data_IF_436277034277
#
_entry.id   IF_436277034277
#
_cell.length_a   1.000
_cell.length_b   1.000
_cell.length_c   1.000
_cell.angle_alpha   90.00
_cell.angle_beta   90.00
_cell.angle_gamma   90.00
#
_symmetry.space_group_name_H-M   'P 1'
#
loop_
_entity.id
_entity.type
_entity.pdbx_description
1 polymer ?
#
# COMPACT_ATOMS: atom_id res chain seq x y z
N UNK A 1 -16.98 1.49 -1.75
CA UNK A 1 -15.92 1.73 -1.57
C UNK A 1 -15.64 3.09 -0.69
N UNK A 2 -14.54 2.24 -0.18
CA UNK A 2 -14.04 3.10 1.43
C UNK A 2 -12.97 3.87 -0.19
N UNK A 3 -12.59 4.75 -0.22
CA UNK A 3 -11.64 5.66 -0.72
C UNK A 3 -10.83 6.71 0.29
N UNK A 4 -11.42 6.36 1.68
CA UNK A 4 -10.79 7.20 2.55
C UNK A 4 -9.37 6.10 3.31
N UNK A 5 -8.56 6.53 3.62
CA UNK A 5 -8.02 5.59 4.70
C UNK A 5 -8.49 5.44 5.90
N UNK A 6 -8.48 3.97 6.29
CA UNK A 6 -8.91 3.51 7.36
C UNK A 6 -8.67 4.45 9.00
N UNK A 7 -7.68 5.33 8.74
CA UNK A 7 -6.95 6.26 10.12
C UNK A 7 -7.89 7.20 10.33
N UNK A 8 -9.07 7.75 8.92
CA UNK A 8 -9.51 8.85 9.20
C UNK A 8 -10.87 8.10 9.32
N UNK A 9 -11.62 7.14 9.44
CA UNK A 9 -12.87 6.57 10.16
C UNK A 9 -12.72 6.12 11.53
N UNK A 10 -13.66 6.27 12.29
CA UNK A 10 -13.98 5.73 13.65
C UNK A 10 -15.35 4.32 12.87
N UNK A 11 -14.76 3.15 13.10
CA UNK A 11 -15.86 1.90 13.00
C UNK A 11 -16.95 2.43 13.39
N UNK A 12 -18.10 2.29 12.53
CA UNK A 12 -19.15 2.41 13.16
C UNK A 12 -19.92 3.81 13.68
N UNK A 13 -19.02 4.66 13.76
CA UNK A 13 -19.33 6.33 14.23
C UNK A 13 -18.97 7.34 13.04
N UNK A 14 -20.03 7.56 13.13
CA UNK A 14 -19.85 8.86 11.78
C UNK A 14 -19.62 9.94 12.77
N UNK A 15 -19.48 11.23 11.74
CA UNK A 15 -18.78 12.29 11.67
C UNK A 15 -20.03 13.85 12.51
N UNK A 16 -20.73 13.21 12.53
CA UNK A 16 -22.09 13.24 12.93
C UNK A 16 -23.08 12.10 13.91
N UNK A 17 -23.49 13.19 14.99
CA UNK A 17 -23.97 11.84 15.91
C UNK A 17 -25.65 11.78 14.81
N UNK A 18 -25.81 10.59 14.83
CA UNK A 18 -26.99 9.88 13.83
C UNK A 18 -28.75 10.13 14.59
N UNK A 19 -28.24 10.17 15.91
CA UNK A 19 -29.70 10.57 16.70
C UNK A 19 -29.76 12.03 16.91
N UNK A 20 -28.66 13.07 16.32
CA UNK A 20 -29.07 14.18 16.24
C UNK A 20 -29.46 14.69 14.74
N UNK A 21 -29.78 14.03 14.01
CA UNK A 21 -30.26 13.92 12.95
C UNK A 21 -31.51 14.66 12.83
N UNK A 22 -33.30 14.38 13.88
CA UNK A 22 -33.63 15.34 13.87
C UNK A 22 -33.83 16.99 14.44
N UNK A 23 -32.98 16.72 15.29
CA UNK A 23 -32.60 18.89 15.23
C UNK A 23 -31.74 19.60 13.82
N UNK A 24 -30.67 18.24 13.18
CA UNK A 24 -30.82 18.62 11.88
C UNK A 24 -31.64 18.76 11.09
N UNK A 25 -32.47 18.15 10.50
CA UNK A 25 -33.29 18.24 9.80
C UNK A 25 -34.37 19.71 9.50
N UNK A 26 -35.10 19.71 11.20
CA UNK A 26 -35.47 21.06 11.64
C UNK A 26 -35.07 22.23 11.47
N UNK A 27 -33.35 22.21 12.01
CA UNK A 27 -32.97 23.60 11.72
C UNK A 27 -32.07 23.61 10.45
N UNK A 28 -32.33 22.77 9.47
CA UNK A 28 -32.21 23.14 8.11
C UNK A 28 -33.12 23.46 6.99
N UNK A 29 -34.42 22.65 7.25
CA UNK A 29 -35.85 23.40 7.10
C UNK A 29 -36.39 24.94 7.36
N UNK A 30 -35.49 25.05 9.07
CA UNK A 30 -36.11 26.77 9.03
C UNK A 30 -35.17 27.52 8.65
N UNK A 31 -33.76 27.14 8.25
CA UNK A 31 -33.20 27.40 7.47
C UNK A 31 -33.42 28.10 6.00
N UNK A 32 -33.53 26.87 5.48
CA UNK A 32 -34.46 27.37 4.14
C UNK A 32 -35.73 28.29 4.05
N UNK A 33 -36.66 27.85 4.76
CA UNK A 33 -37.15 28.76 5.51
C UNK A 33 -37.09 30.38 5.38
N UNK A 34 -36.44 30.48 5.83
CA UNK A 34 -34.93 32.19 6.48
C UNK A 34 -34.05 32.32 5.58
N UNK A 35 -34.36 32.09 4.13
CA UNK A 35 -32.49 31.84 3.03
C UNK A 35 -32.87 33.24 2.67
N UNK A 36 -33.83 34.34 2.66
CA UNK A 36 -33.58 35.42 2.23
C UNK A 36 -32.64 36.49 4.02
N UNK A 37 -32.83 35.85 5.03
CA UNK A 37 -31.93 36.24 5.85
C UNK A 37 -30.63 36.21 5.81
N UNK A 38 -29.32 36.76 6.05
CA UNK A 38 -27.78 36.38 5.32
C UNK A 38 -27.36 35.59 6.49
N UNK A 39 -27.53 35.51 7.89
CA UNK A 39 -27.41 34.84 8.65
C UNK A 39 -27.58 33.14 8.22
N UNK A 40 -28.64 32.11 7.63
CA UNK A 40 -28.80 31.40 7.37
C UNK A 40 -28.72 30.73 6.33
N UNK A 41 -28.18 31.73 5.26
CA UNK A 41 -28.05 31.26 3.65
C UNK A 41 -26.89 30.67 3.98
N UNK A 42 -25.80 31.42 4.49
CA UNK A 42 -24.56 31.43 4.94
C UNK A 42 -24.39 29.63 4.99
N UNK A 43 -25.05 29.24 5.89
CA UNK A 43 -24.71 27.80 6.46
C UNK A 43 -25.42 26.61 5.54
N UNK A 44 -26.50 27.38 4.97
CA UNK A 44 -27.36 26.74 4.16
C UNK A 44 -26.05 26.39 2.86
N UNK A 45 -25.61 27.60 2.26
CA UNK A 45 -24.45 27.53 1.06
C UNK A 45 -23.30 26.64 1.99
N UNK A 46 -22.79 27.48 2.65
CA UNK A 46 -22.10 26.60 2.80
C UNK A 46 -21.66 24.61 3.08
N UNK A 47 -23.00 24.25 3.91
CA UNK A 47 -23.36 22.66 3.37
C UNK A 47 -23.52 22.46 2.18
N UNK A 48 -23.83 23.59 1.50
CA UNK A 48 -23.77 22.40 -0.14
C UNK A 48 -22.72 22.97 -0.75
N UNK A 49 -21.57 23.92 -0.66
CA UNK A 49 -20.60 24.15 -1.42
C UNK A 49 -19.70 22.68 -0.77
N UNK A 50 -19.57 22.46 0.87
CA UNK A 50 -18.83 21.74 1.31
C UNK A 50 -18.18 20.49 0.81
N UNK A 51 -19.14 19.82 -0.05
CA UNK A 51 -18.57 18.54 -0.71
C UNK A 51 -17.85 18.92 -2.73
N UNK A 52 -18.61 19.96 -2.70
CA UNK A 52 -17.41 20.60 -4.24
C UNK A 52 -16.13 20.75 -4.35
N UNK A 53 -15.41 20.61 -3.21
CA UNK A 53 -14.28 20.59 -3.27
C UNK A 53 -13.55 19.20 -3.11
N UNK A 54 -14.53 18.30 -2.42
CA UNK A 54 -14.19 17.05 -2.49
C UNK A 54 -14.65 16.00 -3.88
N UNK A 55 -15.34 16.57 -4.82
CA UNK A 55 -15.70 16.61 -5.80
C UNK A 55 -14.88 16.48 -7.04
N UNK A 56 -14.09 17.79 -6.90
CA UNK A 56 -13.18 18.05 -7.91
C UNK A 56 -11.78 16.82 -7.87
N UNK A 57 -11.27 16.71 -6.46
CA UNK A 57 -10.25 15.97 -6.37
C UNK A 57 -10.40 14.51 -5.58
N UNK A 58 -11.07 14.20 -6.13
CA UNK A 58 -11.92 12.48 -5.41
C UNK A 58 -12.71 12.78 -4.32
N UNK A 59 -13.28 12.28 -4.14
CA UNK A 59 -14.54 12.26 -2.69
C UNK A 59 -13.74 11.42 -1.60
N UNK A 60 -13.42 12.45 -0.67
CA UNK A 60 -12.81 11.69 0.51
C UNK A 60 -12.92 12.01 1.70
N UNK A 61 -12.93 11.73 3.27
CA UNK A 61 -13.62 12.50 4.34
C UNK A 61 -13.25 13.38 4.97
N UNK A 62 -12.10 13.75 4.46
CA UNK A 62 -10.97 14.23 5.04
C UNK A 62 -11.01 15.38 4.36
N UNK A 63 -11.39 15.76 2.97
CA UNK A 63 -11.56 16.62 2.17
C UNK A 63 -13.11 16.84 1.99
N UNK A 64 -14.18 16.12 3.21
CA UNK A 64 -15.57 16.96 2.74
C UNK A 64 -15.55 17.27 4.71
N UNK A 65 -14.68 16.95 5.41
CA UNK A 65 -15.01 17.47 6.78
C UNK A 65 -15.16 18.40 6.90
N UNK A 66 -15.42 19.84 6.51
CA UNK A 66 -15.86 21.22 6.44
C UNK A 66 -17.41 20.88 6.61
N UNK A 67 -18.05 20.20 5.91
CA UNK A 67 -19.33 20.00 6.15
C UNK A 67 -19.96 19.97 7.43
N UNK A 68 -19.27 19.35 8.17
CA UNK A 68 -19.62 19.01 9.87
C UNK A 68 -19.40 20.90 10.42
N UNK A 69 -19.20 21.76 10.03
CA UNK A 69 -19.44 22.78 10.67
C UNK A 69 -21.12 23.53 10.30
N UNK A 70 -21.21 23.72 9.37
CA UNK A 70 -22.32 24.01 8.97
C UNK A 70 -23.89 22.95 9.28
N UNK A 71 -23.54 22.16 9.67
CA UNK A 71 -24.41 20.77 10.13
C UNK A 71 -24.31 20.88 11.55
N UNK A 72 -23.28 21.31 12.11
CA UNK A 72 -23.72 21.09 13.45
C UNK A 72 -24.01 22.61 13.98
N UNK A 73 -23.97 23.38 13.15
CA UNK A 73 -24.89 25.20 13.11
C UNK A 73 -26.09 25.08 13.20
N UNK A 74 -26.88 24.22 12.07
CA UNK A 74 -28.09 23.57 12.06
C UNK A 74 -28.62 22.91 12.69
N UNK A 75 -28.10 21.81 13.18
CA UNK A 75 -28.38 20.91 14.47
C UNK A 75 -29.15 22.13 15.39
N UNK A 76 -27.87 22.91 15.88
CA UNK A 76 -28.26 23.91 17.27
C UNK A 76 -29.38 24.96 17.15
N UNK A 77 -29.83 25.21 15.57
CA UNK A 77 -30.99 26.35 15.65
C UNK A 77 -32.11 25.17 15.42
N UNK A 78 -32.15 24.05 14.77
CA UNK A 78 -33.32 23.09 15.21
C UNK A 78 -33.32 22.26 16.72
N UNK A 79 -32.47 22.93 17.51
CA UNK A 79 -32.63 22.43 18.74
C UNK A 79 -32.98 23.36 19.22
N UNK A 80 -32.54 24.37 19.20
CA UNK A 80 -33.12 25.68 19.98
C UNK A 80 -34.55 26.31 19.48
N UNK A 81 -34.88 25.96 18.45
CA UNK A 81 -36.41 25.63 18.17
C UNK A 81 -36.92 24.62 18.49
N UNK A 82 -36.65 23.51 19.12
CA UNK A 82 -37.31 22.98 19.67
C UNK A 82 -37.26 23.07 21.36
N UNK A 83 -36.53 23.93 21.92
CA UNK A 83 -36.52 23.90 23.19
C UNK A 83 -37.58 25.31 23.60
N UNK A 84 -37.77 25.84 22.36
CA UNK A 84 -38.98 27.18 22.60
C UNK A 84 -40.00 26.58 22.11
N UNK A 85 -40.37 25.32 21.77
CA UNK A 85 -41.63 24.71 21.21
C UNK A 85 -41.67 23.98 22.95
N UNK A 86 -41.09 23.34 23.42
CA UNK A 86 -41.15 22.43 24.68
C UNK A 86 -41.40 23.70 25.63
N UNK A 87 -41.21 24.95 25.71
CA UNK A 87 -41.32 26.13 26.74
C UNK A 87 -42.63 26.47 26.82
N UNK A 88 -43.57 26.48 25.29
CA UNK A 88 -44.54 26.61 25.44
C UNK A 88 -45.48 25.20 26.05
N UNK A 89 -45.35 23.96 26.43
CA UNK A 89 -45.62 23.35 26.61
C UNK A 89 -45.69 23.08 28.03
N UNK A 90 -45.02 24.19 29.19
CA UNK A 90 -44.74 24.54 30.15
C UNK A 90 -43.42 23.56 30.47
N UNK A 91 -42.72 22.93 30.15
CA UNK A 91 -41.99 21.44 30.43
C UNK A 91 -40.16 23.24 30.61
N UNK A 92 -39.76 22.58 31.27
CA UNK A 92 -38.28 23.52 31.44
C UNK A 92 -37.06 23.21 30.76
N UNK A 93 -36.86 24.29 30.31
CA UNK A 93 -35.87 24.43 29.09
C UNK A 93 -34.79 23.06 29.71
N UNK A 94 -34.16 23.13 30.86
CA UNK A 94 -33.31 22.72 32.27
C UNK A 94 -33.32 20.84 31.44
N UNK A 95 -34.67 20.50 31.27
CA UNK A 95 -34.82 18.85 31.37
C UNK A 95 -34.31 18.42 29.89
N UNK A 96 -34.52 19.13 28.59
CA UNK A 96 -34.48 18.70 27.48
C UNK A 96 -32.37 19.00 27.01
N UNK A 97 -31.80 20.44 28.11
CA UNK A 97 -30.42 20.27 28.17
C UNK A 97 -29.74 19.76 28.56
N UNK A 98 -30.58 19.48 30.13
CA UNK A 98 -29.77 17.72 30.55
C UNK A 98 -30.08 16.59 29.85
N UNK A 99 -31.44 16.12 29.20
CA UNK A 99 -31.13 14.72 28.55
C UNK A 99 -30.16 14.95 27.19
N UNK A 100 -30.27 15.91 26.44
CA UNK A 100 -29.00 16.16 25.26
C UNK A 100 -27.57 15.67 25.63
N UNK A 101 -27.68 16.92 27.00
CA UNK A 101 -25.83 16.62 27.13
C UNK A 101 -25.75 15.21 27.83
N UNK A 102 -26.70 14.38 28.78
CA UNK A 102 -26.11 13.21 29.33
C UNK A 102 -25.93 12.21 27.91
N UNK A 103 -27.19 12.63 27.10
CA UNK A 103 -26.90 11.95 25.51
C UNK A 103 -25.67 11.86 25.11
N UNK A 104 -25.26 13.11 25.33
CA UNK A 104 -23.69 13.31 24.09
C UNK A 104 -22.44 12.85 25.16
N UNK A 105 -22.99 13.23 26.46
CA UNK A 105 -21.51 12.21 27.56
C UNK A 105 -21.82 11.10 27.32
N UNK A 106 -22.50 10.44 27.32
CA UNK A 106 -22.74 8.79 27.31
C UNK A 106 -22.42 8.21 26.18
N UNK A 107 -22.72 9.08 24.90
CA UNK A 107 -22.22 8.64 23.64
C UNK A 107 -21.11 8.48 23.42
N UNK A 108 -20.35 9.94 23.64
CA UNK A 108 -18.94 10.64 23.59
C UNK A 108 -18.01 9.35 24.61
N UNK A 109 -18.49 9.12 25.92
CA UNK A 109 -18.18 8.10 26.83
C UNK A 109 -17.82 6.76 25.85
N UNK A 110 -18.72 6.35 25.53
CA UNK A 110 -18.70 4.64 24.88
C UNK A 110 -18.02 4.78 23.79
N UNK A 111 -17.82 5.74 22.95
CA UNK A 111 -17.39 6.04 21.39
C UNK A 111 -15.72 5.95 22.09
N UNK A 112 -15.70 6.87 22.89
CA UNK A 112 -14.07 7.17 23.69
C UNK A 112 -13.31 5.63 24.04
N UNK A 113 -14.43 4.84 24.84
CA UNK A 113 -14.04 3.53 25.09
C UNK A 113 -13.84 2.50 24.11
N UNK A 114 -14.96 2.58 22.94
CA UNK A 114 -14.20 1.67 21.61
C UNK A 114 -13.43 1.55 20.97
N UNK A 115 -12.95 3.21 20.94
CA UNK A 115 -11.88 3.43 20.93
C UNK A 115 -10.36 3.18 21.43
N UNK A 116 -10.28 3.33 22.33
CA UNK A 116 -9.08 2.59 23.03
C UNK A 116 -9.26 1.43 22.83
N UNK A 117 -9.82 0.66 23.20
CA UNK A 117 -10.18 -0.65 23.25
C UNK A 117 -9.75 -1.35 21.84
N UNK A 118 -10.69 -1.31 20.92
CA UNK A 118 -11.09 -1.57 19.94
C UNK A 118 -10.51 -1.29 18.68
N UNK A 119 -10.18 -0.08 19.09
CA UNK A 119 -9.59 0.95 17.62
C UNK A 119 -8.50 0.73 17.03
N UNK A 120 -7.33 -0.21 17.96
CA UNK A 120 -6.26 -0.35 17.19
C UNK A 120 -6.51 -1.82 16.11
N UNK A 121 -7.67 -2.70 16.04
CA UNK A 121 -7.95 -3.43 15.84
C UNK A 121 -9.54 -3.21 14.52
N UNK A 122 -10.03 -2.14 14.65
CA UNK A 122 -11.21 -1.45 13.68
C UNK A 122 -11.00 -2.05 12.30
N UNK A 123 -10.07 -2.23 11.68
CA UNK A 123 -9.09 -2.29 10.52
C UNK A 123 -8.37 -3.59 10.35
N UNK A 124 -8.54 -4.88 9.16
CA UNK A 124 -7.46 -5.86 9.61
C UNK A 124 -6.35 -5.62 8.77
N UNK A 125 -5.68 -4.43 8.89
CA UNK A 125 -4.55 -4.07 8.22
C UNK A 125 -3.87 -3.04 9.17
N UNK A 126 -2.85 -3.72 10.08
CA UNK A 126 -2.21 -2.66 10.78
C UNK A 126 -1.17 -2.08 10.04
N UNK A 127 -1.11 -1.72 8.47
CA UNK A 127 -0.33 -0.84 7.69
C UNK A 127 -0.39 0.41 8.01
N UNK A 128 0.53 1.25 7.25
CA UNK A 128 0.39 2.58 7.08
C UNK A 128 -0.78 3.37 7.10
N UNK A 129 -1.85 2.49 6.71
CA UNK A 129 -3.14 3.48 6.59
C UNK A 129 -4.03 3.03 7.82
N UNK A 130 -3.62 2.04 8.61
CA UNK A 130 -4.40 1.56 9.68
C UNK A 130 -4.56 2.55 10.90
N UNK A 131 -4.97 2.24 11.95
CA UNK A 131 -4.74 2.62 13.40
C UNK A 131 -3.21 1.88 13.83
N UNK A 132 -2.42 3.16 14.25
CA UNK A 132 -1.36 2.81 14.82
C UNK A 132 -0.91 2.51 16.24
N UNK A 133 -0.65 1.70 16.76
CA UNK A 133 -1.03 1.05 18.26
C UNK A 133 0.69 0.44 18.50
N UNK A 134 0.90 0.84 19.80
CA UNK A 134 1.78 0.02 20.46
C UNK A 134 3.06 0.74 20.63
N UNK A 135 3.68 1.61 20.33
CA UNK A 135 4.80 2.32 20.37
C UNK A 135 5.26 2.30 21.65
N UNK A 136 4.51 2.85 22.86
CA UNK A 136 5.22 2.62 23.68
C UNK A 136 5.03 1.47 24.88
N UNK A 137 4.75 0.85 23.97
CA UNK A 137 4.77 -0.82 24.77
C UNK A 137 5.86 -1.36 24.33
N UNK A 138 5.94 -1.22 22.97
CA UNK A 138 6.81 -2.28 22.36
C UNK A 138 8.47 -1.22 22.38
N UNK A 139 8.52 -0.19 22.25
CA UNK A 139 9.72 0.59 23.16
C UNK A 139 10.22 0.72 23.98
N UNK A 140 9.18 0.46 24.92
CA UNK A 140 9.62 0.10 26.29
C UNK A 140 10.16 -1.04 26.47
N UNK A 141 9.64 -2.10 26.33
CA UNK A 141 10.11 -3.63 26.00
C UNK A 141 11.12 -3.86 25.59
N UNK A 142 11.58 -2.76 24.06
CA UNK A 142 13.31 -2.99 23.84
C UNK A 142 13.84 -2.52 24.70
N UNK A 143 13.80 -1.32 25.57
CA UNK A 143 14.61 -0.48 26.54
C UNK A 143 14.75 -0.91 27.43
N UNK A 144 14.07 -1.94 28.11
CA UNK A 144 14.07 -3.54 29.27
C UNK A 144 15.04 -4.06 28.50
N UNK A 145 15.11 -4.67 27.81
CA UNK A 145 15.45 -5.84 27.07
C UNK A 145 17.43 -5.19 26.97
N UNK A 146 17.73 -3.95 26.34
CA UNK A 146 18.57 -3.81 26.19
C UNK A 146 19.25 -3.19 27.93
N UNK A 147 18.47 -2.88 28.79
CA UNK A 147 19.16 -2.32 29.99
C UNK A 147 19.68 -4.20 30.69
N UNK A 148 18.72 -5.22 30.64
CA UNK A 148 18.82 -6.36 30.47
C UNK A 148 20.12 -6.56 30.07
N UNK A 149 20.14 -6.69 28.61
CA UNK A 149 21.31 -7.40 27.73
C UNK A 149 21.66 -6.37 27.06
N UNK A 150 22.71 -5.13 27.16
CA UNK A 150 23.10 -4.54 26.34
C UNK A 150 23.56 -4.51 25.07
N UNK A 151 23.80 -6.16 24.59
CA UNK A 151 24.64 -6.41 23.42
C UNK A 151 23.17 -7.24 22.96
N UNK A 152 22.27 -7.42 23.48
CA UNK A 152 21.11 -7.69 22.84
C UNK A 152 20.82 -7.36 21.10
N UNK A 153 21.00 -8.29 20.03
CA UNK A 153 20.89 -7.93 18.57
C UNK A 153 18.99 -8.34 18.52
N UNK A 154 18.46 -7.10 18.18
CA UNK A 154 16.90 -6.87 18.08
C UNK A 154 16.71 -6.39 16.46
N UNK A 155 15.91 -7.18 15.89
CA UNK A 155 14.95 -7.10 14.51
C UNK A 155 13.42 -6.52 14.56
N UNK A 156 13.39 -5.29 14.47
CA UNK A 156 11.63 -4.97 14.97
C UNK A 156 11.09 -4.55 13.37
N UNK A 157 9.95 -5.07 13.04
CA UNK A 157 9.47 -4.82 11.81
C UNK A 157 8.69 -3.46 12.01
N UNK A 158 8.93 -2.38 11.04
CA UNK A 158 7.87 -1.45 10.42
C UNK A 158 7.20 -1.00 10.16
N UNK A 159 6.02 -2.73 9.82
CA UNK A 159 5.28 -2.27 9.61
C UNK A 159 3.69 -1.98 10.41
N UNK A 160 4.32 -1.63 11.37
CA UNK A 160 2.49 -1.21 12.18
C UNK A 160 2.57 0.08 12.68
N UNK A 161 3.39 1.11 11.99
CA UNK A 161 3.09 2.61 12.07
C UNK A 161 3.72 3.11 10.51
N UNK A 162 3.04 4.43 10.66
CA UNK A 162 3.51 5.38 9.18
C UNK A 162 4.53 5.79 9.99
N UNK A 163 5.66 5.77 9.66
CA UNK A 163 7.03 6.27 10.32
C UNK A 163 7.66 5.54 11.71
N UNK A 164 7.43 4.40 11.91
CA UNK A 164 7.99 3.51 12.77
C UNK A 164 9.50 4.22 13.35
N UNK A 165 10.71 4.03 12.27
CA UNK A 165 11.74 4.56 12.47
C UNK A 165 11.40 6.64 13.24
N UNK A 166 10.56 7.03 12.98
CA UNK A 166 10.23 8.57 13.40
C UNK A 166 9.92 8.03 14.69
N UNK A 167 9.02 7.52 14.85
CA UNK A 167 8.74 7.22 16.73
C UNK A 167 9.83 6.56 17.53
N UNK A 168 10.54 5.50 16.34
CA UNK A 168 12.13 5.29 17.81
C UNK A 168 12.75 6.30 18.22
N UNK A 169 12.97 7.28 17.15
CA UNK A 169 14.05 8.76 17.71
C UNK A 169 13.08 8.89 18.46
N UNK A 170 12.08 8.90 18.71
CA UNK A 170 11.21 9.63 20.01
C UNK A 170 11.79 8.90 21.18
N UNK A 171 11.91 7.68 21.44
CA UNK A 171 12.52 7.01 22.85
C UNK A 171 14.23 6.63 22.70
N UNK A 172 14.28 6.35 21.35
CA UNK A 172 16.20 6.18 21.52
C UNK A 172 16.86 7.02 20.77
N UNK A 173 17.97 7.45 20.70
CA UNK A 173 19.12 8.06 20.24
C UNK A 173 19.69 7.50 19.48
N UNK A 174 19.78 8.37 18.20
CA UNK A 174 20.40 8.04 16.78
C UNK A 174 21.89 7.60 17.28
N UNK A 175 22.66 6.19 17.04
CA UNK A 175 21.76 5.35 15.81
C UNK A 175 20.69 4.45 16.77
N UNK A 176 19.76 4.28 16.33
CA UNK A 176 18.81 3.44 17.14
C UNK A 176 19.78 2.19 17.52
N UNK A 177 19.18 1.35 18.68
CA UNK A 177 20.24 0.20 19.18
C UNK A 177 19.43 -1.29 18.54
N UNK A 178 19.03 -0.99 17.50
CA UNK A 178 18.04 -2.19 16.62
C UNK A 178 18.44 -1.94 15.46
N UNK A 179 17.65 -2.93 14.79
CA UNK A 179 17.37 -2.74 13.35
C UNK A 179 15.75 -3.11 13.09
N UNK A 180 15.42 -2.53 11.51
CA UNK A 180 14.19 -2.18 11.26
C UNK A 180 14.04 -2.89 9.88
N UNK A 181 13.59 -3.47 9.52
CA UNK A 181 13.10 -4.51 8.20
C UNK A 181 11.71 -5.26 8.49
N UNK A 182 11.21 -5.72 6.73
CA UNK A 182 10.19 -6.72 7.03
C UNK A 182 10.83 -8.06 7.25
N UNK A 183 10.25 -9.13 7.90
CA UNK A 183 10.27 -10.38 8.09
C UNK A 183 10.55 -11.55 6.70
N UNK A 184 9.69 -10.31 5.84
CA UNK A 184 9.71 -10.99 4.35
C UNK A 184 11.38 -10.97 3.64
N UNK A 185 12.06 -10.02 4.06
CA UNK A 185 13.61 -9.84 3.52
C UNK A 185 14.27 -11.30 3.90
N UNK A 186 13.69 -11.93 5.64
CA UNK A 186 14.79 -13.11 5.48
C UNK A 186 13.76 -14.41 4.77
N UNK A 187 12.83 -14.19 4.92
CA UNK A 187 11.82 -15.28 3.84
C UNK A 187 12.28 -15.42 2.62
N UNK A 188 12.81 -13.96 1.70
CA UNK A 188 13.32 -14.37 0.25
C UNK A 188 14.54 -14.93 0.50
N UNK A 189 15.27 -14.16 1.00
CA UNK A 189 16.67 -14.20 0.78
C UNK A 189 17.15 -14.60 2.14
N UNK A 190 18.75 -15.68 2.09
CA UNK A 190 19.24 -16.15 3.83
C UNK A 190 19.84 -14.70 3.88
N UNK A 191 19.75 -14.40 5.46
CA UNK A 191 20.30 -13.19 5.97
C UNK A 191 20.87 -14.08 6.80
N UNK A 192 21.93 -13.53 7.86
CA UNK A 192 22.42 -13.93 8.93
C UNK A 192 21.86 -13.59 10.19
N UNK A 193 21.33 -14.65 10.96
CA UNK A 193 20.36 -14.62 12.39
C UNK A 193 21.45 -14.98 13.03
N UNK A 194 21.65 -13.67 13.72
CA UNK A 194 22.89 -13.60 15.37
C UNK A 194 21.66 -14.95 16.21
N UNK A 195 22.97 -15.78 17.27
CA UNK A 195 22.74 -16.60 18.09
C UNK A 195 21.64 -15.41 18.97
N UNK A 196 20.67 -16.23 19.78
CA UNK A 196 19.84 -15.28 20.39
C UNK A 196 19.22 -13.88 19.85
N UNK A 197 19.25 -13.61 18.82
CA UNK A 197 18.36 -12.21 18.25
C UNK A 197 17.61 -12.61 18.12
N UNK A 198 16.21 -11.59 18.78
CA UNK A 198 14.56 -11.27 18.67
C UNK A 198 14.36 -10.24 18.26
N UNK A 199 13.60 -11.04 16.89
CA UNK A 199 12.42 -10.51 16.19
C UNK A 199 11.05 -9.95 16.82
N UNK A 200 10.89 -8.85 16.33
CA UNK A 200 9.59 -8.13 17.01
C UNK A 200 8.17 -8.23 15.83
N UNK A 201 7.94 -8.89 15.70
CA UNK A 201 6.48 -9.28 14.43
C UNK A 201 5.48 -8.71 14.67
N UNK A 202 4.71 -8.26 13.55
CA UNK A 202 3.34 -7.65 13.73
C UNK A 202 2.63 -9.29 13.26
N UNK A 203 1.46 -9.37 13.96
CA UNK A 203 0.55 -11.37 13.47
C UNK A 203 0.47 -11.83 12.18
N UNK A 204 0.27 -10.69 11.04
CA UNK A 204 0.22 -10.87 10.12
C UNK A 204 2.19 -11.86 9.27
N UNK A 205 3.04 -10.66 9.73
CA UNK A 205 4.68 -11.35 9.26
C UNK A 205 4.95 -12.38 10.67
N UNK A 206 4.43 -12.64 11.72
CA UNK A 206 4.23 -13.78 12.49
C UNK A 206 3.72 -15.25 11.66
N UNK A 207 2.40 -15.25 10.80
CA UNK A 207 2.06 -16.00 10.51
C UNK A 207 3.15 -16.42 9.09
N UNK A 208 3.56 -15.34 8.57
CA UNK A 208 3.89 -15.57 6.99
C UNK A 208 5.27 -16.38 7.31
N UNK A 209 6.23 -16.07 8.68
CA UNK A 209 7.41 -16.68 8.90
C UNK A 209 7.08 -17.91 9.48
N UNK A 210 5.89 -18.77 10.14
CA UNK A 210 5.23 -19.68 10.56
C UNK A 210 4.84 -20.58 8.50
N UNK A 211 4.02 -19.80 8.18
CA UNK A 211 3.80 -20.59 6.43
C UNK A 211 4.69 -20.81 5.72
N UNK A 212 5.96 -20.22 5.70
CA UNK A 212 6.56 -20.13 4.71
C UNK A 212 7.61 -21.68 5.11
N UNK A 213 7.54 -22.57 6.13
CA UNK A 213 8.37 -23.42 6.26
C UNK A 213 9.86 -23.25 6.08
N UNK A 214 10.35 -21.90 6.39
CA UNK A 214 11.98 -22.09 6.09
C UNK A 214 12.99 -21.53 7.45
N UNK A 215 11.90 -21.55 8.27
CA UNK A 215 12.34 -21.75 9.46
C UNK A 215 11.94 -23.07 10.31
N UNK A 216 13.35 -23.34 11.24
CA UNK A 216 12.74 -25.23 11.93
C UNK A 216 12.38 -24.42 12.98
N UNK A 217 12.30 -23.85 13.82
CA UNK A 217 12.17 -23.09 15.12
C UNK A 217 11.28 -21.68 15.11
N UNK A 218 10.46 -21.31 15.59
CA UNK A 218 10.02 -20.14 15.90
C UNK A 218 9.88 -20.05 17.62
N UNK A 219 10.68 -19.87 18.05
CA UNK A 219 10.15 -19.67 19.69
C UNK A 219 10.02 -18.55 19.97
N UNK A 220 8.66 -18.27 20.50
CA UNK A 220 7.74 -17.28 21.28
C UNK A 220 8.38 -17.21 22.50
N UNK A 221 9.15 -15.91 22.53
CA UNK A 221 10.07 -15.34 24.01
C UNK A 221 8.61 -14.84 24.83
N UNK A 222 7.55 -13.94 24.30
CA UNK A 222 6.83 -13.17 24.45
C UNK A 222 5.84 -12.49 23.29
N UNK A 223 4.57 -12.14 23.99
CA UNK A 223 3.70 -11.24 23.13
C UNK A 223 3.38 -10.17 24.07
N UNK A 224 3.28 -9.03 23.20
CA UNK A 224 2.47 -8.25 23.97
C UNK A 224 0.75 -7.82 23.16
N UNK A 225 0.07 -7.38 23.95
CA UNK A 225 -1.12 -7.52 23.24
C UNK A 225 -1.36 -5.94 23.10
N UNK A 226 -2.90 -5.97 22.43
CA UNK A 226 -3.60 -5.13 22.19
C UNK A 226 -4.75 -4.61 23.58
N UNK A 227 -5.25 -3.58 23.59
CA UNK A 227 -5.78 -3.03 24.91
C UNK A 227 -7.04 -4.39 24.23
N UNK A 228 -7.68 -4.84 23.72
CA UNK A 228 -8.67 -6.11 23.62
C UNK A 228 -8.28 -7.28 23.81
N UNK A 229 -7.01 -7.47 23.97
CA UNK A 229 -6.72 -8.92 24.57
C UNK A 229 -5.54 -9.53 23.57
N UNK A 230 -6.10 -9.19 21.99
CA UNK A 230 -5.56 -10.22 20.95
C UNK A 230 -4.10 -9.61 21.04
N UNK A 231 -2.93 -10.65 20.69
CA UNK A 231 -2.06 -10.47 20.69
C UNK A 231 -1.50 -9.69 18.88
N UNK A 232 -0.89 -8.33 19.59
CA UNK A 232 -0.38 -7.44 18.99
C UNK A 232 1.02 -7.04 18.42
N UNK A 233 2.03 -7.74 19.01
CA UNK A 233 3.39 -7.97 18.61
C UNK A 233 4.20 -9.17 19.19
N UNK A 234 4.91 -10.24 18.18
CA UNK A 234 5.37 -10.97 18.91
C UNK A 234 6.50 -11.20 18.82
N UNK A 235 7.34 -11.52 19.80
CA UNK A 235 9.24 -11.28 20.29
C UNK A 235 9.09 -12.79 20.24
N UNK A 236 10.03 -13.46 19.40
CA UNK A 236 10.47 -14.17 18.87
C UNK A 236 11.85 -14.86 18.21
N UNK A 237 12.59 -16.02 18.59
CA UNK A 237 14.11 -16.38 18.06
C UNK A 237 13.29 -17.11 17.07
N UNK A 238 14.03 -16.97 16.02
CA UNK A 238 14.41 -17.07 14.45
C UNK A 238 15.51 -18.15 14.37
N UNK A 239 15.43 -19.55 13.40
CA UNK A 239 16.67 -20.69 13.18
C UNK A 239 16.08 -20.65 11.70
N UNK A 240 16.91 -20.84 11.21
CA UNK A 240 16.50 -21.36 9.51
C UNK A 240 16.62 -23.35 9.71
N UNK A 241 15.89 -23.69 9.13
CA UNK A 241 16.02 -24.96 8.66
C UNK A 241 17.47 -25.40 7.84
N UNK A 242 18.11 -26.59 8.13
CA UNK A 242 19.18 -27.07 7.17
C UNK A 242 19.84 -26.82 5.91
N UNK A 243 18.26 -27.39 5.21
CA UNK A 243 18.66 -26.95 3.61
C UNK A 243 17.81 -25.59 3.18
N UNK A 244 18.06 -24.86 3.84
CA UNK A 244 17.54 -23.39 3.31
C UNK A 244 18.32 -22.79 1.83
N UNK A 245 19.14 -23.12 2.14
CA UNK A 245 19.86 -22.65 0.84
C UNK A 245 19.72 -23.40 -0.61
N UNK A 246 18.84 -24.91 -0.18
CA UNK A 246 18.51 -25.55 -1.37
C UNK A 246 16.86 -25.21 -1.69
N UNK A 247 16.16 -24.82 -0.73
CA UNK A 247 14.57 -24.51 -1.03
C UNK A 247 14.59 -23.00 -1.77
N UNK A 248 15.85 -22.22 -1.18
CA UNK A 248 15.64 -20.68 -1.35
C UNK A 248 16.03 -20.40 -3.23
N UNK A 249 17.22 -21.88 -3.57
CA UNK A 249 17.76 -22.06 -4.60
C UNK A 249 16.72 -22.24 -5.80
N UNK A 250 15.85 -23.62 -5.31
CA UNK A 250 14.77 -24.49 -6.11
C UNK A 250 13.39 -22.82 -6.20
N UNK A 251 13.21 -21.73 -5.42
CA UNK A 251 12.36 -20.96 -5.42
C UNK A 251 12.80 -20.16 -6.52
N UNK A 252 14.46 -19.41 -6.75
CA UNK A 252 14.22 -18.49 -7.41
C UNK A 252 14.81 -19.38 -8.74
N UNK A 253 14.83 -20.42 -8.90
CA UNK A 253 14.91 -21.21 -10.39
C UNK A 253 13.57 -21.33 -11.16
N UNK A 254 12.14 -21.48 -10.23
CA UNK A 254 11.13 -21.75 -10.48
C UNK A 254 10.47 -19.82 -10.81
N UNK A 255 11.34 -19.13 -10.49
CA UNK A 255 11.15 -17.56 -10.12
C UNK A 255 11.40 -17.43 -11.87
N UNK A 256 12.33 -17.79 -12.22
CA UNK A 256 13.24 -17.68 -13.50
C UNK A 256 12.62 -18.44 -15.02
N UNK A 257 12.12 -19.57 -14.26
CA UNK A 257 11.36 -20.29 -15.34
C UNK A 257 10.22 -19.43 -16.17
N UNK A 258 9.99 -20.13 -17.68
CA UNK A 258 9.55 -18.92 -18.92
C UNK A 258 8.40 -19.98 -18.93
N UNK A 259 7.36 -19.07 -18.73
CA UNK A 259 6.12 -19.65 -18.85
C UNK A 259 5.59 -18.67 -20.81
N UNK A 260 4.66 -19.19 -21.35
CA UNK A 260 4.45 -19.02 -22.44
C UNK A 260 3.11 -18.88 -22.81
N UNK A 261 2.37 -17.30 -23.26
CA UNK A 261 0.88 -16.77 -23.87
C UNK A 261 1.38 -16.45 -25.03
N UNK A 262 0.14 -16.50 -25.29
CA UNK A 262 -0.48 -16.11 -26.97
C UNK A 262 -1.08 -14.41 -26.76
N UNK A 263 -0.82 -13.55 -26.83
CA UNK A 263 -1.24 -12.05 -27.35
C UNK A 263 -1.39 -11.66 -29.05
N UNK A 264 -2.23 -10.88 -28.66
CA UNK A 264 -2.31 -10.12 -29.93
C UNK A 264 -1.77 -8.44 -29.64
N UNK A 265 -0.45 -7.87 -30.89
CA UNK A 265 -0.04 -6.57 -30.37
C UNK A 265 -1.19 -5.43 -31.37
N UNK A 266 -1.01 -4.52 -30.98
CA UNK A 266 -1.50 -3.37 -31.56
C UNK A 266 -1.78 -3.35 -32.81
N UNK A 267 -0.44 -4.02 -33.86
CA UNK A 267 -0.72 -3.72 -35.64
C UNK A 267 -1.13 -5.18 -35.98
N UNK A 268 -2.17 -5.98 -34.80
CA UNK A 268 -2.96 -7.03 -34.95
C UNK A 268 -1.48 -8.41 -35.77
N UNK A 269 -0.22 -8.42 -34.75
CA UNK A 269 0.23 -9.54 -35.05
C UNK A 269 0.43 -10.71 -33.71
N UNK A 270 -0.24 -11.86 -34.08
CA UNK A 270 -0.03 -12.53 -33.29
C UNK A 270 1.35 -13.22 -32.53
N UNK A 271 1.40 -13.09 -31.29
CA UNK A 271 3.11 -13.07 -30.35
C UNK A 271 2.84 -14.24 -29.45
N UNK A 272 3.52 -15.47 -29.46
CA UNK A 272 3.71 -16.20 -28.84
C UNK A 272 5.04 -16.13 -27.70
N UNK A 273 4.71 -15.60 -26.46
CA UNK A 273 6.04 -14.73 -25.44
C UNK A 273 6.10 -15.76 -24.56
N UNK A 274 7.23 -16.19 -24.43
CA UNK A 274 8.17 -17.17 -23.07
C UNK A 274 8.37 -15.96 -22.17
N UNK A 275 8.33 -15.80 -20.89
CA UNK A 275 8.40 -14.67 -19.92
C UNK A 275 8.55 -15.15 -18.19
N UNK A 276 9.22 -14.57 -17.92
CA UNK A 276 9.61 -15.23 -16.31
C UNK A 276 8.47 -14.75 -15.52
N UNK A 277 8.35 -14.97 -14.31
CA UNK A 277 7.14 -14.68 -13.17
C UNK A 277 7.14 -13.19 -13.13
N UNK A 278 6.07 -12.54 -13.11
CA UNK A 278 5.87 -11.21 -12.69
C UNK A 278 5.02 -10.94 -11.64
N UNK A 279 5.21 -9.87 -10.96
CA UNK A 279 5.17 -9.55 -9.67
C UNK A 279 4.22 -8.30 -9.84
N UNK A 280 4.12 -7.51 -11.07
CA UNK A 280 3.31 -6.50 -11.29
C UNK A 280 3.32 -6.41 -12.62
N UNK A 281 2.01 -5.90 -13.05
CA UNK A 281 1.30 -6.24 -14.52
C UNK A 281 1.33 -7.34 -14.89
N UNK A 282 0.24 -8.01 -15.93
CA UNK A 282 0.52 -8.89 -17.26
C UNK A 282 1.47 -8.89 -18.21
N UNK A 283 1.77 -9.80 -18.71
CA UNK A 283 2.88 -9.55 -20.27
C UNK A 283 2.39 -8.65 -21.06
N UNK A 284 1.56 -9.08 -21.25
CA UNK A 284 0.77 -7.82 -22.51
C UNK A 284 0.38 -6.73 -22.00
N UNK A 285 0.73 -5.65 -21.18
CA UNK A 285 1.02 -4.41 -20.69
C UNK A 285 2.04 -3.99 -21.60
N UNK A 286 3.21 -5.07 -21.86
CA UNK A 286 4.37 -4.93 -22.21
C UNK A 286 3.69 -4.66 -23.96
N UNK A 287 2.83 -5.13 -24.44
CA UNK A 287 2.66 -4.90 -25.76
C UNK A 287 1.07 -4.27 -26.13
N UNK A 288 0.12 -3.58 -25.46
CA UNK A 288 -0.98 -3.01 -25.53
C UNK A 288 -0.89 -1.48 -26.19
N UNK A 289 -0.11 -1.00 -26.17
CA UNK A 289 0.40 0.60 -26.67
C UNK A 289 0.12 1.51 -25.81
N UNK A 290 -0.38 1.35 -23.95
CA UNK A 290 -0.57 1.65 -23.23
C UNK A 290 1.12 2.27 -22.38
N UNK A 291 1.43 3.61 -22.96
CA UNK A 291 2.38 3.85 -22.42
C UNK A 291 2.42 4.03 -20.26
N UNK A 292 1.31 3.67 -20.06
CA UNK A 292 1.57 4.34 -18.47
C UNK A 292 1.28 2.86 -17.93
N UNK A 293 0.89 1.75 -18.69
CA UNK A 293 0.91 -0.02 -17.69
C UNK A 293 2.02 -0.40 -17.86
N UNK A 294 2.45 -1.47 -16.95
CA UNK A 294 4.04 -1.33 -16.47
C UNK A 294 3.95 -3.00 -16.51
N UNK A 295 5.23 -3.43 -16.24
CA UNK A 295 5.48 -5.01 -15.40
C UNK A 295 6.78 -4.73 -15.13
N UNK A 296 6.59 -5.51 -13.92
CA UNK A 296 7.63 -5.50 -12.97
C UNK A 296 7.99 -7.45 -12.92
N UNK A 297 9.38 -7.77 -12.78
CA UNK A 297 9.85 -9.64 -12.91
C UNK A 297 9.16 -9.72 -11.08
N UNK A 298 9.32 -10.74 -10.81
CA UNK A 298 9.30 -11.30 -9.46
C UNK A 298 10.65 -11.72 -9.56
N UNK A 299 12.02 -11.02 -8.44
CA UNK A 299 13.02 -11.30 -8.63
C UNK A 299 13.85 -12.12 -9.92
N UNK A 300 13.50 -11.67 -10.92
CA UNK A 300 14.09 -12.49 -12.29
C UNK A 300 14.49 -11.15 -13.26
N UNK A 301 15.86 -11.43 -12.74
CA UNK A 301 16.99 -10.28 -13.60
C UNK A 301 17.94 -10.98 -14.25
N UNK A 302 17.96 -11.14 -15.41
CA UNK A 302 17.23 -10.40 -16.55
C UNK A 302 16.09 -10.45 -16.68
N UNK A 303 15.02 -9.73 -16.66
CA UNK A 303 13.45 -10.18 -17.88
C UNK A 303 14.04 -10.35 -19.16
N UNK A 304 13.47 -11.56 -19.45
CA UNK A 304 13.81 -12.56 -20.73
C UNK A 304 12.42 -12.70 -21.34
N UNK A 305 12.62 -12.32 -22.86
CA UNK A 305 11.13 -12.20 -23.42
C UNK A 305 11.54 -12.94 -24.68
N UNK A 306 11.54 -14.37 -24.83
CA UNK A 306 11.72 -15.04 -26.15
C UNK A 306 10.01 -15.14 -27.41
N UNK A 307 10.10 -14.24 -28.24
CA UNK A 307 9.00 -13.65 -28.94
C UNK A 307 8.75 -14.65 -30.41
N UNK A 308 7.74 -15.56 -30.26
CA UNK A 308 7.59 -15.87 -31.92
C UNK A 308 6.08 -15.28 -32.17
N UNK A 309 6.70 -14.63 -33.54
CA UNK A 309 5.27 -14.33 -34.15
C UNK A 309 4.89 -15.51 -34.70
N UNK A 310 3.05 -15.30 -34.98
CA UNK A 310 2.79 -16.69 -35.93
C UNK A 310 3.22 -16.58 -37.32
N UNK A 311 3.63 -15.07 -37.97
CA UNK A 311 3.99 -15.05 -39.13
C UNK A 311 5.40 -13.83 -39.11
N UNK A 312 6.20 -14.19 -39.94
CA UNK A 312 7.23 -13.62 -40.18
C UNK A 312 6.99 -11.84 -40.42
N UNK A 313 7.21 -10.84 -39.22
CA UNK A 313 7.07 -9.41 -39.50
C UNK A 313 8.44 -8.51 -39.97
N UNK A 314 8.19 -7.88 -40.46
CA UNK A 314 8.94 -6.56 -41.03
C UNK A 314 9.32 -5.98 -39.72
N UNK A 315 10.68 -6.05 -39.55
CA UNK A 315 11.35 -4.99 -38.76
C UNK A 315 12.51 -4.76 -38.77
N UNK A 316 12.47 -2.94 -38.72
CA UNK A 316 13.67 -2.36 -39.12
C UNK A 316 13.62 -1.59 -37.56
N UNK A 317 12.96 -1.16 -36.73
CA UNK A 317 13.62 -0.43 -35.24
C UNK A 317 12.28 -1.40 -34.53
N UNK A 318 13.47 -1.42 -33.10
CA UNK A 318 12.91 -1.86 -31.80
C UNK A 318 12.79 -0.72 -30.98
N UNK A 319 11.44 -0.37 -29.90
CA UNK A 319 12.03 0.12 -29.35
C UNK A 319 11.10 -0.37 -27.75
N UNK A 320 12.26 -0.04 -26.73
CA UNK A 320 11.74 -0.58 -25.44
C UNK A 320 11.48 0.85 -24.82
N UNK A 321 10.20 0.77 -23.92
CA UNK A 321 10.25 1.96 -23.04
C UNK A 321 10.45 1.23 -21.40
N UNK A 322 11.69 1.78 -20.78
CA UNK A 322 12.30 1.24 -19.62
C UNK A 322 11.79 2.29 -18.07
N UNK A 323 12.46 2.35 -17.20
CA UNK A 323 12.52 3.21 -15.89
C UNK A 323 13.94 3.55 -16.47
N UNK A 324 14.06 4.23 -14.90
CA UNK A 324 15.61 5.34 -15.00
C UNK A 324 16.82 4.27 -14.40
N UNK A 325 16.28 3.20 -13.88
CA UNK A 325 17.40 2.07 -13.51
C UNK A 325 18.61 1.65 -14.81
N UNK A 326 20.05 2.02 -14.28
CA UNK A 326 20.98 1.91 -15.16
C UNK A 326 20.22 0.28 -15.34
N UNK A 327 20.75 0.35 -17.14
CA UNK A 327 20.12 -1.20 -17.96
C UNK A 327 20.73 -1.70 -18.91
N UNK A 328 21.31 -2.76 -18.86
CA UNK A 328 22.21 -3.61 -20.20
C UNK A 328 20.57 -4.45 -20.77
N UNK A 329 20.97 -4.31 -22.24
CA UNK A 329 20.01 -5.01 -23.66
C UNK A 329 20.83 -6.05 -23.99
N UNK A 330 20.45 -6.96 -24.47
CA UNK A 330 20.99 -7.89 -25.17
C UNK A 330 19.96 -8.44 -25.90
N UNK A 331 19.69 -8.05 -27.77
CA UNK A 331 18.44 -8.12 -28.28
C UNK A 331 19.02 -9.24 -29.46
N UNK A 332 17.93 -10.54 -29.64
CA UNK A 332 18.89 -11.33 -30.88
C UNK A 332 17.57 -11.34 -31.92
N UNK A 333 17.32 -11.18 -32.69
CA UNK A 333 16.84 -11.14 -34.20
C UNK A 333 17.10 -12.42 -35.16
N UNK A 334 16.27 -13.32 -35.03
CA UNK A 334 16.24 -14.71 -36.00
C UNK A 334 15.53 -14.23 -36.93
N UNK A 335 15.87 -14.13 -38.20
CA UNK A 335 15.36 -13.67 -40.02
C UNK A 335 15.19 -15.38 -40.16
N UNK A 336 14.24 -15.72 -41.21
CA UNK A 336 13.97 -16.74 -42.16
C UNK A 336 15.44 -17.60 -42.51
N UNK A 337 14.86 -19.05 -42.71
CA UNK A 337 16.35 -20.07 -42.98
C UNK A 337 17.10 -19.88 -43.44
N UNK A 338 18.46 -19.27 -42.96
CA UNK A 338 19.80 -19.38 -43.47
C UNK A 338 21.07 -17.80 -43.05
N UNK A 339 19.61 -16.88 -42.74
CA UNK A 339 20.99 -15.80 -41.88
C UNK A 339 21.40 -16.48 -40.99
N UNK A 340 22.35 -15.39 -40.50
CA UNK A 340 22.93 -15.52 -38.92
C UNK A 340 21.93 -14.12 -37.92
N UNK A 341 21.56 -14.75 -36.72
CA UNK A 341 20.76 -13.46 -35.93
C UNK A 341 21.93 -12.49 -35.76
N UNK A 342 20.59 -11.65 -36.06
CA UNK A 342 21.42 -10.21 -35.63
C UNK A 342 21.43 -10.34 -34.33
N UNK A 343 22.44 -9.86 -33.67
CA UNK A 343 22.72 -9.29 -32.07
C UNK A 343 22.68 -8.03 -31.90
N UNK A 344 22.22 -7.10 -31.12
CA UNK A 344 22.49 -5.79 -30.64
C UNK A 344 22.50 -6.00 -29.22
N UNK A 345 23.30 -5.38 -28.47
CA UNK A 345 23.76 -5.33 -27.08
C UNK A 345 24.16 -3.72 -27.01
N UNK A 346 23.55 -3.13 -25.98
CA UNK A 346 23.63 -1.71 -25.45
C UNK A 346 23.55 -1.61 -24.11
N UNK A 347 24.36 -0.94 -23.17
CA UNK A 347 24.15 -0.34 -21.96
C UNK A 347 23.53 0.98 -22.08
N UNK A 348 22.79 1.32 -20.51
CA UNK A 348 22.16 2.80 -20.81
C UNK A 348 22.28 3.09 -19.12
N UNK A 349 22.90 3.99 -19.03
CA UNK A 349 23.22 4.79 -17.39
C UNK A 349 21.75 5.04 -16.80
N UNK A 350 21.92 5.30 -15.79
CA UNK A 350 20.86 5.54 -14.59
C UNK A 350 20.08 6.85 -15.16
N UNK A 351 18.92 6.91 -14.89
CA UNK A 351 18.35 8.30 -15.37
C UNK A 351 17.36 8.46 -14.01
N UNK A 352 16.41 9.55 -14.02
CA UNK A 352 15.34 9.82 -12.97
C UNK A 352 14.48 9.61 -13.88
N UNK A 353 13.87 9.28 -15.06
CA UNK A 353 12.83 9.42 -16.52
C UNK A 353 12.61 8.27 -16.65
N UNK A 354 11.52 7.82 -16.90
CA UNK A 354 10.74 6.83 -17.69
C UNK A 354 11.65 7.45 -19.49
N UNK A 355 11.93 6.27 -20.03
CA UNK A 355 12.50 6.71 -21.30
C UNK A 355 12.44 5.28 -22.38
N UNK A 356 12.36 6.08 -23.95
CA UNK A 356 12.05 5.26 -24.65
C UNK A 356 13.88 4.74 -25.43
N UNK A 357 13.98 3.60 -25.33
CA UNK A 357 15.87 2.85 -25.81
C UNK A 357 15.56 2.62 -27.22
N UNK A 358 15.78 2.87 -28.07
CA UNK A 358 15.74 2.36 -29.56
C UNK A 358 16.68 1.90 -30.28
N UNK A 359 16.27 0.62 -31.09
CA UNK A 359 17.15 -0.01 -31.64
C UNK A 359 17.09 -0.29 -33.33
N UNK A 360 17.53 0.38 -34.15
CA UNK A 360 17.60 0.66 -35.16
C UNK A 360 18.23 -0.58 -35.96
N UNK A 361 17.79 -1.34 -36.64
CA UNK A 361 18.39 -2.39 -37.36
C UNK A 361 19.13 -1.84 -39.15
N UNK A 362 20.57 -2.30 -38.74
CA UNK A 362 20.92 -1.74 -40.44
C UNK A 362 20.06 -1.97 -41.50
N UNK A 363 19.56 -3.11 -41.29
CA UNK A 363 18.50 -3.43 -43.06
C UNK A 363 17.05 -4.00 -42.59
N UNK A 364 15.98 -3.31 -42.71
CA UNK A 364 14.87 -4.20 -42.14
C UNK A 364 15.14 -5.91 -42.37
N UNK A 365 14.12 -6.53 -41.40
CA UNK A 365 14.34 -7.75 -41.63
C UNK A 365 13.33 -8.11 -41.37
N UNK A 366 12.68 -9.89 -41.88
CA UNK A 366 11.29 -10.77 -41.77
C UNK A 366 11.92 -11.22 -40.58
N UNK A 367 11.47 -10.78 -39.18
CA UNK A 367 11.68 -11.82 -38.36
C UNK A 367 10.76 -13.33 -37.81
N UNK A 368 11.87 -13.87 -37.42
CA UNK A 368 10.55 -15.20 -37.28
C UNK A 368 10.47 -15.84 -35.72
N UNK A 369 11.61 -15.07 -35.00
CA UNK A 369 11.86 -15.07 -33.75
C UNK A 369 12.91 -13.69 -33.20
N UNK A 370 12.84 -13.54 -31.74
CA UNK A 370 13.02 -12.53 -31.25
C UNK A 370 13.42 -13.23 -29.53
N UNK A 371 14.83 -12.34 -29.42
CA UNK A 371 14.46 -12.74 -27.71
C UNK A 371 15.48 -11.91 -27.27
N UNK A 372 14.44 -10.88 -25.90
CA UNK A 372 15.10 -10.10 -25.71
C UNK A 372 15.60 -10.31 -24.41
N UNK A 373 16.58 -9.66 -23.49
CA UNK A 373 17.26 -9.65 -22.63
C UNK A 373 17.51 -8.29 -21.74
N UNK A 374 16.59 -7.65 -20.90
CA UNK A 374 16.98 -6.61 -20.10
C UNK A 374 17.44 -7.03 -18.55
N UNK A 375 18.25 -6.22 -18.59
CA UNK A 375 19.49 -6.28 -16.92
C UNK A 375 19.31 -5.16 -16.62
N UNK A 376 18.87 -5.20 -15.14
CA UNK A 376 18.98 -4.08 -14.26
C UNK A 376 20.61 -3.95 -13.38
N UNK A 377 20.98 -3.14 -13.63
CA UNK A 377 22.61 -3.15 -13.20
C UNK A 377 22.77 -2.66 -11.99
N UNK A 378 21.72 -1.76 -11.39
CA UNK A 378 21.53 -1.25 -10.13
C UNK A 378 21.63 -1.91 -8.92
N UNK A 379 23.03 -2.27 -7.95
CA UNK A 379 23.49 -2.92 -6.89
C UNK A 379 22.35 -3.02 -5.85
N UNK A 380 21.64 -2.31 -6.05
CA UNK A 380 20.36 -1.93 -4.80
C UNK A 380 19.03 -2.71 -5.34
N UNK A 381 19.08 -3.05 -6.16
CA UNK A 381 17.60 -3.45 -6.78
C UNK A 381 17.75 -4.67 -8.32
N UNK A 382 18.71 -5.11 -7.91
CA UNK A 382 18.92 -6.28 -9.06
C UNK A 382 17.97 -7.36 -9.29
N UNK A 383 17.10 -7.62 -8.14
CA UNK A 383 15.97 -8.54 -8.58
C UNK A 383 14.82 -8.62 -9.15
N UNK A 384 14.88 -6.85 -9.74
CA UNK A 384 13.32 -6.38 -10.17
C UNK A 384 13.69 -5.78 -11.29
N UNK A 385 12.68 -6.02 -12.74
CA UNK A 385 13.28 -5.25 -14.05
C UNK A 385 11.87 -4.79 -14.19
N UNK A 386 11.91 -3.55 -14.52
CA UNK A 386 10.24 -2.73 -14.61
C UNK A 386 10.79 -2.01 -16.26
N UNK A 387 9.54 -2.49 -16.91
CA UNK A 387 9.33 -2.07 -18.23
C UNK A 387 7.76 -1.85 -18.54
N UNK A 388 7.85 -1.09 -19.53
CA UNK A 388 6.15 -0.17 -19.74
C UNK A 388 6.13 -0.84 -21.32
N UNK A 389 6.55 -0.60 -22.29
CA UNK A 389 6.13 -0.73 -23.20
C UNK A 389 7.41 -1.48 -24.36
N UNK A 390 6.95 -2.35 -25.57
CA UNK A 390 7.97 -3.31 -26.53
C UNK A 390 7.16 -3.00 -27.51
N UNK A 391 7.71 -2.40 -28.60
CA UNK A 391 7.26 -1.68 -29.44
C UNK A 391 7.99 -2.42 -30.79
N UNK A 392 7.46 -2.66 -32.14
CA UNK A 392 8.11 -3.18 -33.02
C UNK A 392 7.82 -2.18 -34.47
N UNK A 393 8.87 -1.87 -35.36
CA UNK A 393 8.54 -0.93 -36.24
C UNK A 393 9.67 -1.11 -37.24
#
# INVERSE_FOLDING_TARGET
NNIDLERHVMKEYGHLLRWTFPFFALGFGLALWRIKKPQYRVFVISLLAAPAGAALAGAAVTRALFLVIPAVVLTSIGLDQTMVWIEKRKVPKAVLISLVGLGLVTFNGFMLKDALVNGPLWFSNYSLGGQQYGARQVFGEIEKMLRENPNQKIFLSPSWANGTDVLARFFFSDPLPFEMGSIDSYIFEKHEIQPGQIFILIPQEYENAKASEKFKNIDLIKTLDYPNGDAGFYFVNLEYVANIDDILAEEEAARKKLTEIEITDPLNHQLLIAYPQLDMGGIENLFDGDENSMVRTLESNPLILNIKPSQAIELKQIVLRIGGTATTFEIMVTSEKGFEPVKISRQVPESNEIRDVVFDLEQPLQAVELSISIMNTNDSDRAHVHAWEVSFH
#
